data_IF_011115544546
#
_entry.id   IF_011115544546
#
_cell.length_a   1.000
_cell.length_b   1.000
_cell.length_c   1.000
_cell.angle_alpha   90.00
_cell.angle_beta   90.00
_cell.angle_gamma   90.00
#
_symmetry.space_group_name_H-M   'P 1'
#
loop_
_entity.id
_entity.type
_entity.pdbx_description
1 polymer ?
#
# COMPACT_ATOMS: atom_id res chain seq x y z
N UNK A 1 38.22 25.20 -19.84
CA UNK A 1 37.66 23.49 -18.78
C UNK A 1 37.75 24.23 -17.73
N UNK A 2 38.07 25.34 -17.04
CA UNK A 2 37.40 25.83 -15.55
C UNK A 2 35.90 25.75 -14.87
N UNK A 3 34.98 25.72 -15.40
CA UNK A 3 33.61 25.77 -15.34
C UNK A 3 33.14 24.84 -15.17
N UNK A 4 33.37 23.69 -15.39
CA UNK A 4 32.90 22.07 -14.90
C UNK A 4 33.37 21.63 -13.65
N UNK A 5 34.91 22.37 -13.43
CA UNK A 5 35.40 21.79 -11.88
C UNK A 5 34.38 22.31 -10.69
N UNK A 6 34.25 23.87 -10.88
CA UNK A 6 33.25 24.66 -9.98
C UNK A 6 32.13 23.88 -9.77
N UNK A 7 30.95 23.49 -11.03
CA UNK A 7 30.01 22.89 -10.58
C UNK A 7 30.18 21.43 -9.82
N UNK A 8 31.23 20.43 -9.83
CA UNK A 8 31.29 19.20 -9.37
C UNK A 8 31.26 19.76 -8.21
N UNK A 9 32.76 20.77 -7.35
CA UNK A 9 32.54 20.97 -6.65
C UNK A 9 31.00 21.21 -5.62
N UNK A 10 30.36 22.43 -6.45
CA UNK A 10 29.47 22.77 -5.36
C UNK A 10 28.55 21.20 -5.42
N UNK A 11 28.46 20.29 -5.98
CA UNK A 11 27.49 19.32 -5.99
C UNK A 11 27.89 18.66 -4.86
N UNK A 12 28.92 18.43 -4.68
CA UNK A 12 29.81 17.56 -3.59
C UNK A 12 29.39 18.20 -2.37
N UNK A 13 29.24 19.48 -2.20
CA UNK A 13 29.15 20.31 -0.94
C UNK A 13 27.43 20.24 -0.88
N UNK A 14 26.79 20.39 -1.75
CA UNK A 14 25.00 19.85 -1.36
C UNK A 14 24.69 18.74 -1.19
N UNK A 15 25.52 17.69 -1.71
CA UNK A 15 25.16 16.44 -0.89
C UNK A 15 25.41 16.27 0.23
N UNK A 16 26.94 16.54 0.49
CA UNK A 16 27.19 16.45 1.85
C UNK A 16 26.63 17.34 3.20
N UNK A 17 25.71 18.39 2.45
CA UNK A 17 24.74 19.08 3.55
C UNK A 17 23.56 18.23 3.71
N UNK A 18 23.02 17.99 2.46
CA UNK A 18 21.79 16.76 2.75
C UNK A 18 22.26 15.56 3.72
N UNK A 19 23.40 15.20 3.75
CA UNK A 19 23.57 13.56 4.33
C UNK A 19 24.06 14.60 5.84
N UNK A 20 24.52 15.23 6.36
CA UNK A 20 24.34 15.66 7.77
C UNK A 20 23.15 16.44 7.71
N UNK A 21 22.08 16.73 7.33
CA UNK A 21 20.99 17.65 7.80
C UNK A 21 20.11 15.97 8.10
N UNK A 22 19.93 15.16 7.39
CA UNK A 22 19.43 13.93 7.65
C UNK A 22 19.70 13.28 8.72
N UNK A 23 21.19 13.33 9.20
CA UNK A 23 22.11 12.40 10.29
C UNK A 23 21.76 13.80 11.68
N UNK A 24 21.39 14.49 11.26
CA UNK A 24 20.99 15.10 12.66
C UNK A 24 19.63 15.73 13.04
N UNK A 25 18.98 14.88 12.04
CA UNK A 25 17.13 14.94 12.40
C UNK A 25 17.34 14.17 14.11
N UNK A 26 16.26 14.64 15.15
CA UNK A 26 16.44 14.09 15.96
C UNK A 26 15.35 13.16 15.55
N UNK A 27 15.63 11.79 16.26
CA UNK A 27 14.44 10.75 16.23
C UNK A 27 13.53 11.03 16.73
N UNK A 28 12.64 10.92 16.56
CA UNK A 28 10.95 11.26 16.66
C UNK A 28 11.36 11.06 18.50
N UNK A 29 10.42 12.20 18.87
CA UNK A 29 11.23 12.36 20.29
C UNK A 29 9.47 11.33 20.85
N UNK A 30 9.67 10.61 22.06
CA UNK A 30 8.11 10.65 22.52
C UNK A 30 7.35 11.75 23.16
N UNK A 31 6.72 12.12 23.33
CA UNK A 31 5.52 13.57 23.88
C UNK A 31 4.99 12.30 24.88
N UNK A 32 5.91 12.55 26.55
CA UNK A 32 4.97 12.69 27.42
C UNK A 32 3.77 13.71 28.04
N UNK A 33 3.00 13.08 27.64
CA UNK A 33 1.69 14.50 28.17
C UNK A 33 1.72 14.60 30.27
N UNK A 34 2.11 15.64 30.47
CA UNK A 34 2.09 15.65 31.97
C UNK A 34 1.00 16.26 32.43
N UNK A 35 0.15 16.11 32.95
CA UNK A 35 -1.45 16.43 33.76
C UNK A 35 -0.75 17.45 34.43
N UNK A 36 -1.02 18.56 34.20
CA UNK A 36 -0.70 19.56 35.29
C UNK A 36 -2.17 20.00 36.42
N UNK A 37 -2.48 18.92 36.64
CA UNK A 37 -3.18 19.13 38.07
C UNK A 37 -2.55 18.12 39.19
N UNK A 38 -3.16 18.27 40.44
CA UNK A 38 -2.52 17.86 41.66
C UNK A 38 -3.90 16.93 42.09
N UNK A 39 -4.16 15.84 40.64
CA UNK A 39 -4.71 14.54 40.62
C UNK A 39 -3.95 13.75 39.67
N UNK A 40 -2.89 12.92 40.57
CA UNK A 40 -2.04 12.50 40.11
C UNK A 40 -3.27 11.03 38.95
N UNK A 41 -2.97 10.86 37.94
CA UNK A 41 -3.35 9.34 37.17
C UNK A 41 -1.96 9.13 36.29
N UNK A 42 -1.31 8.71 37.00
CA UNK A 42 0.00 8.24 36.35
C UNK A 42 -0.64 6.72 35.42
N UNK A 43 -1.29 7.06 33.98
CA UNK A 43 -1.57 5.70 33.24
C UNK A 43 -0.68 5.77 32.25
N UNK A 44 -0.08 4.57 31.77
CA UNK A 44 0.43 4.05 30.11
C UNK A 44 -0.88 3.69 29.78
N UNK A 45 -0.73 4.69 28.15
CA UNK A 45 -2.02 4.24 27.23
C UNK A 45 -0.69 3.33 26.12
N UNK A 46 -1.31 1.86 25.68
CA UNK A 46 -0.51 1.56 24.56
C UNK A 46 -1.27 1.64 23.17
N UNK A 47 -0.78 2.09 21.96
CA UNK A 47 -1.63 2.40 20.96
C UNK A 47 -1.95 0.87 20.16
N UNK A 48 -3.19 0.29 19.75
CA UNK A 48 -3.53 -0.20 19.41
C UNK A 48 -3.46 -0.83 17.66
N UNK A 49 -2.67 -1.88 17.57
CA UNK A 49 -2.26 -1.98 16.09
C UNK A 49 -3.24 -2.92 15.79
N UNK A 50 -3.30 -2.68 14.38
CA UNK A 50 -4.28 -3.42 13.52
C UNK A 50 -3.08 -4.40 13.19
N UNK A 51 -3.54 -5.96 13.42
CA UNK A 51 -3.19 -6.42 12.75
C UNK A 51 -3.41 -6.78 11.05
N UNK A 52 -2.12 -7.11 10.57
CA UNK A 52 -1.84 -6.72 9.01
C UNK A 52 -2.62 -8.17 8.25
N UNK A 53 -2.87 -8.05 6.78
CA UNK A 53 -3.77 -8.87 6.67
C UNK A 53 -2.81 -9.84 5.75
N UNK A 54 -3.24 -10.78 5.22
CA UNK A 54 -2.00 -11.99 4.51
C UNK A 54 -2.71 -12.16 3.42
N UNK A 55 -1.74 -12.15 2.26
CA UNK A 55 -2.63 -12.50 0.51
C UNK A 55 -1.78 -13.63 1.05
N UNK A 56 -3.00 -14.60 0.44
CA UNK A 56 -3.00 -16.08 0.18
C UNK A 56 -2.65 -16.22 -1.34
N UNK A 57 -3.26 -15.78 -2.48
CA UNK A 57 -3.26 -15.43 -3.72
C UNK A 57 -3.33 -14.16 -4.48
N UNK A 58 -2.74 -14.36 -5.58
CA UNK A 58 -3.17 -13.20 -6.28
C UNK A 58 -2.79 -14.27 -7.83
N UNK A 59 -3.86 -14.13 -8.67
CA UNK A 59 -3.82 -14.72 -9.73
C UNK A 59 -4.33 -14.03 -10.95
N UNK A 60 -3.54 -14.17 -12.37
CA UNK A 60 -3.96 -13.19 -13.11
C UNK A 60 -5.09 -13.72 -14.20
N UNK A 61 -6.01 -13.06 -14.72
CA UNK A 61 -6.92 -14.08 -15.22
C UNK A 61 -6.39 -13.24 -17.00
N UNK A 62 -6.45 -14.07 -18.13
CA UNK A 62 -6.21 -14.54 -19.74
C UNK A 62 -6.88 -14.61 -19.86
N UNK A 63 -7.49 -14.41 -21.39
CA UNK A 63 -7.98 -14.77 -22.67
C UNK A 63 -7.53 -14.47 -23.87
N UNK A 64 -7.04 -15.69 -24.62
CA UNK A 64 -6.02 -15.55 -26.05
C UNK A 64 -4.31 -15.12 -25.55
N UNK A 65 -3.91 -15.21 -24.47
CA UNK A 65 -2.79 -14.34 -23.81
C UNK A 65 -3.32 -13.02 -23.87
N UNK A 66 -4.40 -12.56 -23.98
CA UNK A 66 -4.73 -11.21 -23.41
C UNK A 66 -5.00 -11.11 -21.68
N UNK A 67 -4.75 -9.71 -21.10
CA UNK A 67 -4.91 -9.60 -19.62
C UNK A 67 -5.95 -9.23 -19.74
N UNK A 68 -7.24 -9.94 -18.90
CA UNK A 68 -8.73 -9.84 -18.63
C UNK A 68 -9.26 -9.24 -17.22
N UNK A 69 -8.39 -9.87 -16.41
CA UNK A 69 -8.54 -9.13 -14.84
C UNK A 69 -7.07 -9.93 -13.89
N UNK A 70 -7.64 -9.61 -12.56
CA UNK A 70 -6.53 -10.55 -12.02
C UNK A 70 -7.75 -10.67 -10.60
N UNK A 71 -7.57 -12.08 -10.10
CA UNK A 71 -8.11 -12.18 -8.60
C UNK A 71 -7.20 -12.42 -7.69
N UNK A 72 -7.42 -11.63 -6.34
CA UNK A 72 -6.77 -11.66 -5.17
C UNK A 72 -7.52 -11.91 -3.99
N UNK A 73 -6.78 -13.10 -3.41
CA UNK A 73 -7.29 -13.41 -2.23
C UNK A 73 -6.70 -12.89 -0.67
N UNK A 74 -7.26 -12.97 0.78
CA UNK A 74 -6.46 -12.91 1.68
C UNK A 74 -7.44 -13.38 2.34
N UNK A 75 -6.66 -13.02 3.74
CA UNK A 75 -7.13 -13.50 5.14
C UNK A 75 -7.12 -12.25 6.32
N UNK A 76 -8.21 -12.11 6.88
CA UNK A 76 -8.10 -11.21 8.17
C UNK A 76 -8.05 -11.35 9.30
N UNK A 77 -8.16 -10.87 10.36
CA UNK A 77 -8.88 -11.65 11.95
C UNK A 77 -10.63 -10.22 12.05
N UNK A 78 -10.20 -9.29 11.15
CA UNK A 78 -11.26 -8.28 11.13
C UNK A 78 -12.51 -8.41 10.58
N UNK A 79 -13.38 -8.12 10.28
CA UNK A 79 -14.92 -8.31 9.61
C UNK A 79 -14.73 -6.72 8.02
N UNK A 80 -15.35 -7.98 7.11
CA UNK A 80 -15.46 -6.69 5.85
C UNK A 80 -15.18 -5.24 6.10
N UNK A 81 -16.19 -4.57 6.93
CA UNK A 81 -16.43 -3.29 7.12
C UNK A 81 -15.01 -2.62 7.44
N UNK A 82 -13.93 -3.54 8.11
CA UNK A 82 -12.65 -3.11 8.64
C UNK A 82 -11.24 -3.23 7.10
N UNK A 83 -12.21 -3.56 6.25
CA UNK A 83 -11.22 -4.27 5.15
C UNK A 83 -11.08 -2.95 4.19
N UNK A 84 -9.78 -2.48 3.50
CA UNK A 84 -9.18 -1.73 3.11
C UNK A 84 -8.72 -2.51 1.52
N UNK A 85 -9.72 -2.43 0.17
CA UNK A 85 -8.48 -3.10 -1.26
C UNK A 85 -8.74 -1.29 -1.52
N UNK A 86 -7.48 -1.50 -1.93
CA UNK A 86 -6.84 -0.91 -3.05
C UNK A 86 -5.87 -0.86 -4.13
N UNK A 87 -5.56 -0.24 -5.07
CA UNK A 87 -4.94 -0.26 -6.54
C UNK A 87 -4.17 0.47 -6.86
N UNK A 88 -3.00 0.60 -6.91
CA UNK A 88 -1.90 2.26 -6.41
C UNK A 88 -2.90 2.51 -5.20
N UNK A 89 -3.30 3.71 -4.94
CA UNK A 89 -4.27 4.78 -4.54
C UNK A 89 -5.40 4.63 -4.42
N UNK A 90 -5.98 3.94 -5.42
CA UNK A 90 -7.65 3.77 -5.54
C UNK A 90 -8.23 3.10 -4.99
N UNK A 91 -8.90 3.77 -3.85
CA UNK A 91 -9.29 2.46 -3.13
C UNK A 91 -10.60 1.99 -4.20
N UNK A 92 -10.59 0.32 -3.89
CA UNK A 92 -12.05 -0.26 -4.37
C UNK A 92 -13.29 -0.53 -3.90
N UNK A 93 -14.57 -0.49 -4.53
CA UNK A 93 -15.43 -0.08 -3.32
C UNK A 93 -16.01 -1.76 -2.84
N UNK A 94 -15.93 -1.59 -1.73
CA UNK A 94 -15.88 -3.23 -1.17
C UNK A 94 -17.28 -3.83 -1.06
N UNK A 95 -17.57 -3.24 -2.27
CA UNK A 95 -18.98 -4.20 -2.88
C UNK A 95 -18.48 -4.97 -3.76
N UNK A 96 -16.85 -5.07 -4.32
CA UNK A 96 -16.51 -6.02 -5.50
C UNK A 96 -15.44 -6.60 -4.23
N UNK A 97 -15.92 -6.76 -3.18
CA UNK A 97 -15.18 -8.03 -2.18
C UNK A 97 -15.99 -8.84 -1.82
N UNK A 98 -15.68 -10.17 -1.60
CA UNK A 98 -16.14 -11.38 -1.22
C UNK A 98 -16.11 -11.64 0.14
N UNK A 99 -16.80 -11.84 1.19
CA UNK A 99 -16.07 -12.33 2.23
C UNK A 99 -16.73 -13.84 2.77
N UNK A 100 -15.93 -14.81 3.06
CA UNK A 100 -16.14 -16.16 3.73
C UNK A 100 -15.66 -16.43 4.76
N UNK A 101 -16.27 -17.71 5.22
CA UNK A 101 -15.81 -18.20 6.85
C UNK A 101 -16.23 -17.39 7.92
N UNK A 102 -16.11 -18.02 9.13
CA UNK A 102 -16.91 -17.54 10.41
C UNK A 102 -15.47 -16.92 11.31
N UNK A 103 -14.04 -17.07 10.76
CA UNK A 103 -12.81 -16.35 11.21
C UNK A 103 -12.25 -17.31 11.30
N UNK A 104 -10.30 -17.04 10.97
CA UNK A 104 -10.32 -16.33 10.55
C UNK A 104 -11.05 -15.97 8.80
N UNK A 105 -11.74 -14.58 8.78
CA UNK A 105 -12.21 -14.23 7.38
C UNK A 105 -11.03 -14.24 6.44
N UNK A 106 -11.96 -15.30 5.16
CA UNK A 106 -11.11 -15.17 4.11
C UNK A 106 -11.83 -13.90 2.93
N UNK A 107 -11.14 -13.24 1.85
CA UNK A 107 -11.56 -12.38 1.44
C UNK A 107 -11.10 -12.85 -0.10
N UNK A 108 -11.79 -12.46 -1.14
CA UNK A 108 -11.63 -12.47 -2.39
C UNK A 108 -11.64 -11.00 -2.86
N UNK A 109 -11.38 -11.17 -4.28
CA UNK A 109 -11.68 -10.13 -5.05
C UNK A 109 -11.79 -10.50 -6.76
N UNK A 110 -12.13 -10.15 -7.19
CA UNK A 110 -12.19 -9.69 -8.76
C UNK A 110 -12.19 -9.08 -9.86
N UNK A 111 -11.03 -8.48 -10.12
CA UNK A 111 -11.23 -6.76 -11.16
C UNK A 111 -10.85 -7.43 -12.07
N UNK A 112 -11.81 -7.08 -13.07
CA UNK A 112 -11.93 -7.28 -14.65
C UNK A 112 -11.23 -5.93 -15.38
N UNK A 113 -10.40 -6.19 -16.31
CA UNK A 113 -9.35 -5.08 -16.94
C UNK A 113 -10.21 -3.33 -17.36
N UNK A 114 -11.91 -3.98 -17.83
CA UNK A 114 -12.50 -2.88 -17.95
C UNK A 114 -13.00 -2.13 -16.35
N UNK A 115 -12.66 -2.25 -15.38
CA UNK A 115 -12.62 -1.87 -14.42
C UNK A 115 -11.39 -1.39 -13.46
N UNK A 116 -10.41 -1.64 -14.38
CA UNK A 116 -9.06 -1.66 -13.85
C UNK A 116 -8.89 -0.76 -14.82
N UNK A 117 -9.32 -0.12 -16.18
CA UNK A 117 -9.51 0.98 -17.37
C UNK A 117 -9.79 1.87 -16.49
N UNK A 118 -11.32 1.90 -15.61
CA UNK A 118 -12.18 2.72 -15.02
C UNK A 118 -11.77 3.27 -13.98
N UNK A 119 -10.75 2.60 -13.03
CA UNK A 119 -10.23 3.22 -12.05
C UNK A 119 -8.47 4.07 -12.06
N UNK A 120 -8.06 3.61 -13.10
CA UNK A 120 -6.63 3.36 -13.61
C UNK A 120 -6.49 4.28 -14.67
N UNK A 121 -6.96 4.68 -15.44
CA UNK A 121 -6.94 5.08 -17.15
C UNK A 121 -6.18 3.47 -17.90
N UNK A 122 -5.07 3.89 -18.83
CA UNK A 122 -4.83 2.78 -19.36
C UNK A 122 -3.71 2.00 -18.79
N UNK A 123 -3.79 0.65 -18.46
CA UNK A 123 -2.82 0.00 -17.59
C UNK A 123 -1.43 -0.85 -18.57
N UNK A 124 -1.96 -0.75 -19.58
CA UNK A 124 -0.90 -1.48 -21.31
C UNK A 124 0.34 -0.68 -20.51
N UNK A 125 1.24 -2.00 -20.17
CA UNK A 125 3.22 -2.07 -19.77
C UNK A 125 3.25 -1.48 -18.49
N UNK A 126 2.32 -1.28 -17.55
CA UNK A 126 2.30 -0.69 -15.80
C UNK A 126 2.50 -1.66 -15.25
N UNK A 127 2.86 -1.67 -13.92
CA UNK A 127 3.41 -2.25 -12.84
C UNK A 127 2.44 -1.36 -11.98
N UNK A 128 1.17 -2.01 -11.39
CA UNK A 128 0.06 -1.46 -10.42
C UNK A 128 0.35 -2.12 -8.72
N UNK A 129 0.52 -1.23 -8.06
CA UNK A 129 0.61 -1.70 -6.68
C UNK A 129 -0.84 -2.22 -5.97
N UNK A 130 -0.84 -3.80 -5.97
CA UNK A 130 -2.31 -4.53 -5.02
C UNK A 130 -2.55 -4.33 -3.51
N UNK A 131 -3.16 -3.21 -2.69
CA UNK A 131 -2.44 -3.29 -1.54
C UNK A 131 -4.36 -4.00 -1.04
N UNK A 132 -3.67 -4.76 0.01
CA UNK A 132 -4.97 -4.34 1.29
C UNK A 132 -4.57 -4.15 2.28
N UNK A 133 -5.50 -3.80 3.53
CA UNK A 133 -5.20 -3.20 4.83
C UNK A 133 -6.59 -3.41 5.11
N UNK A 134 -6.68 -3.35 6.97
CA UNK A 134 -7.51 -3.24 7.94
C UNK A 134 -7.27 -2.01 8.52
N UNK A 135 -8.36 -1.31 8.46
CA UNK A 135 -8.66 0.23 9.08
C UNK A 135 -9.86 -0.02 10.06
N UNK A 136 -9.96 1.24 11.13
CA UNK A 136 -10.62 1.22 11.92
C UNK A 136 -11.48 2.39 11.51
N UNK A 137 -13.07 1.23 11.15
CA UNK A 137 -14.23 2.35 10.99
C UNK A 137 -14.43 4.30 11.18
N UNK A 138 -14.36 4.47 10.37
CA UNK A 138 -14.35 6.13 10.49
C UNK A 138 -13.27 6.54 11.08
N UNK A 139 -11.76 6.24 10.86
CA UNK A 139 -10.73 7.10 11.59
C UNK A 139 -9.62 6.86 9.77
N UNK A 140 -8.74 7.58 9.95
CA UNK A 140 -7.91 7.32 9.37
C UNK A 140 -6.63 5.86 9.55
N UNK A 141 -7.46 5.31 10.74
CA UNK A 141 -6.07 4.49 11.26
C UNK A 141 -6.17 3.03 10.35
N UNK A 142 -4.73 2.59 10.12
CA UNK A 142 -4.94 1.40 9.06
C UNK A 142 -3.67 0.37 9.80
N UNK A 143 -3.96 -0.77 9.47
CA UNK A 143 -2.63 -1.68 9.84
C UNK A 143 -1.81 -1.64 8.42
N UNK A 144 0.24 -1.91 8.47
CA UNK A 144 0.85 -2.19 7.72
C UNK A 144 0.02 -2.89 6.32
N UNK A 145 0.30 -2.28 5.52
CA UNK A 145 -0.35 -2.86 4.18
C UNK A 145 0.26 -4.35 3.93
N UNK A 146 -0.09 -5.33 3.13
CA UNK A 146 -0.19 -6.10 2.62
C UNK A 146 -0.16 -6.23 1.00
N UNK A 147 1.13 -5.59 0.53
CA UNK A 147 0.91 -5.78 -1.67
C UNK A 147 1.65 -6.79 -1.96
N UNK A 148 1.39 -6.68 -2.99
CA UNK A 148 1.48 -7.07 -4.46
C UNK A 148 1.66 -6.74 -5.65
N UNK A 149 2.25 -6.92 -7.01
CA UNK A 149 2.75 -5.91 -7.74
C UNK A 149 1.91 -6.60 -9.20
N UNK A 150 0.79 -6.04 -9.53
CA UNK A 150 0.12 -6.61 -10.92
C UNK A 150 0.98 -6.02 -12.17
N UNK A 151 1.58 -6.77 -12.58
CA UNK A 151 2.48 -6.09 -14.19
C UNK A 151 1.11 -6.34 -15.13
N UNK A 152 1.23 -5.79 -16.17
CA UNK A 152 0.38 -5.92 -17.17
C UNK A 152 1.22 -5.50 -18.21
N UNK A 153 1.98 -7.13 -19.01
CA UNK A 153 2.92 -7.21 -20.30
C UNK A 153 2.32 -6.48 -21.78
N UNK A 154 3.23 -5.96 -22.04
CA UNK A 154 3.04 -5.97 -23.75
C UNK A 154 1.94 -4.18 -24.64
N UNK A 155 2.08 -3.97 -25.29
CA UNK A 155 1.12 -3.40 -26.15
C UNK A 155 -0.09 -4.24 -26.34
N UNK A 156 -1.37 -3.66 -25.72
CA UNK A 156 -2.72 -3.97 -25.46
C UNK A 156 -2.62 -5.88 -24.68
N UNK A 157 -1.94 -5.86 -23.70
CA UNK A 157 -1.49 -7.07 -22.80
C UNK A 157 -1.22 -8.33 -23.57
N UNK A 158 -0.84 -7.73 -24.99
CA UNK A 158 -0.43 -9.26 -25.94
C UNK A 158 0.94 -9.30 -25.84
N UNK A 159 1.92 -10.26 -25.21
CA UNK A 159 3.17 -10.42 -25.67
C UNK A 159 4.00 -10.19 -24.80
N UNK A 160 3.58 -9.74 -23.38
CA UNK A 160 4.37 -9.46 -22.17
C UNK A 160 3.66 -10.61 -21.05
N UNK A 161 4.39 -10.71 -19.88
CA UNK A 161 4.18 -11.57 -18.86
C UNK A 161 3.18 -11.03 -18.05
N UNK A 162 1.96 -11.39 -17.91
CA UNK A 162 1.04 -10.88 -16.81
C UNK A 162 1.41 -11.69 -15.57
N UNK A 163 1.94 -11.13 -14.87
CA UNK A 163 2.16 -11.58 -13.12
C UNK A 163 1.43 -10.77 -12.17
N UNK A 164 0.82 -11.39 -10.97
CA UNK A 164 0.77 -10.67 -9.77
C UNK A 164 1.42 -11.19 -8.56
N UNK A 165 2.52 -10.55 -8.26
CA UNK A 165 3.77 -10.94 -7.17
C UNK A 165 3.69 -10.58 -5.95
#
# INVERSE_FOLDING_TARGET
MRRNARARILAGVVGLAVLVGVGSSPAVQMTDAAFTDSEYAAGSFTAATLAKPVVTSCTVTSFLGTFTGFTITWTSPYPKVQQRFSINNVVVDNANVTQTGSGPYTYSSTISSGLLNTLLGSLLGSTNAVKVEATYSGTSWASAPATRSLSVGGLLGLGGNNTCT
#
